data_IF_860204249233
#
_entry.id   IF_860204249233
#
_cell.length_a   1.000
_cell.length_b   1.000
_cell.length_c   1.000
_cell.angle_alpha   90.00
_cell.angle_beta   90.00
_cell.angle_gamma   90.00
#
_symmetry.space_group_name_H-M   'P 1'
#
loop_
_entity.id
_entity.type
_entity.pdbx_description
1 polymer ?
#
# COMPACT_ATOMS: atom_id res chain seq x y z
N UNK A 1 -6.69 -0.95 9.93
CA UNK A 1 -6.07 0.51 9.87
C UNK A 1 -6.46 1.71 8.77
N UNK A 2 -6.33 2.82 9.29
CA UNK A 2 -6.66 3.95 8.72
C UNK A 2 -6.08 4.11 7.56
N UNK A 3 -6.75 5.35 6.81
CA UNK A 3 -6.14 5.63 5.46
C UNK A 3 -6.05 7.44 5.34
N UNK A 4 -5.57 7.69 5.25
CA UNK A 4 -5.89 9.26 4.93
C UNK A 4 -6.88 9.72 4.61
N UNK A 5 -7.85 10.92 5.57
CA UNK A 5 -8.77 11.68 5.07
C UNK A 5 -8.58 12.12 3.84
N UNK A 6 -7.96 12.81 3.28
CA UNK A 6 -7.78 13.33 1.97
C UNK A 6 -9.07 13.02 0.62
N UNK A 7 -9.32 12.13 0.77
CA UNK A 7 -9.63 11.44 -0.24
C UNK A 7 -10.77 10.35 0.11
N UNK A 8 -11.97 9.85 -0.47
CA UNK A 8 -12.56 8.89 -0.63
C UNK A 8 -12.02 7.42 0.31
N UNK A 9 -11.82 6.93 1.12
CA UNK A 9 -12.01 5.40 1.39
C UNK A 9 -12.40 4.15 1.13
N UNK A 10 -13.80 4.70 1.20
CA UNK A 10 -14.92 3.48 0.93
C UNK A 10 -15.10 2.97 -0.21
N UNK A 11 -15.08 1.67 -0.24
CA UNK A 11 -15.46 1.06 -1.44
C UNK A 11 -14.25 1.09 -2.37
N UNK A 12 -13.30 0.77 -1.93
CA UNK A 12 -12.27 0.42 -2.47
C UNK A 12 -11.73 -0.54 -4.01
N UNK A 13 -11.90 -0.27 -5.31
CA UNK A 13 -11.60 -1.24 -6.30
C UNK A 13 -10.31 -1.39 -6.80
N UNK A 14 -9.56 -1.90 -6.35
CA UNK A 14 -7.95 -2.32 -7.42
C UNK A 14 -8.10 -2.49 -8.39
N UNK A 15 -6.65 -2.21 -9.16
CA UNK A 15 -7.19 -2.83 -10.35
C UNK A 15 -5.47 -3.29 -10.71
N UNK A 16 -5.28 -4.43 -11.05
CA UNK A 16 -4.33 -4.86 -11.24
C UNK A 16 -3.55 -5.16 -12.67
N UNK A 17 -2.36 -4.57 -13.32
CA UNK A 17 -1.54 -4.07 -14.15
C UNK A 17 -0.27 -5.23 -14.33
N UNK A 18 -0.58 -6.34 -14.56
CA UNK A 18 0.83 -7.34 -14.54
C UNK A 18 1.65 -6.49 -16.05
N UNK A 19 2.59 -6.61 -16.01
CA UNK A 19 4.09 -6.24 -16.95
C UNK A 19 3.85 -4.85 -17.44
N UNK A 20 3.65 -3.66 -16.16
CA UNK A 20 3.58 -2.42 -17.08
C UNK A 20 4.56 -2.02 -17.76
N UNK A 21 3.98 -1.36 -19.05
CA UNK A 21 4.35 -1.46 -19.94
C UNK A 21 5.62 0.29 -20.00
N UNK A 22 5.22 0.90 -19.37
CA UNK A 22 5.89 2.16 -18.78
C UNK A 22 4.52 3.32 -19.37
N UNK A 23 3.35 3.02 -20.23
CA UNK A 23 2.64 4.24 -20.48
C UNK A 23 1.88 4.41 -19.49
N UNK A 24 1.17 5.13 -20.18
CA UNK A 24 -0.60 6.27 -18.86
C UNK A 24 -1.67 4.92 -18.54
N UNK A 25 -1.52 4.92 -17.79
CA UNK A 25 -2.61 3.86 -16.71
C UNK A 25 -3.91 4.91 -16.66
N UNK A 26 -5.38 4.62 -17.53
CA UNK A 26 -6.73 4.95 -17.13
C UNK A 26 -7.14 4.12 -15.88
N UNK A 27 -7.43 4.85 -14.77
CA UNK A 27 -7.65 4.63 -13.63
C UNK A 27 -9.58 4.30 -13.76
N UNK A 28 -10.01 3.30 -14.17
CA UNK A 28 -10.89 3.08 -14.05
C UNK A 28 -11.95 3.31 -15.17
N UNK A 29 -13.23 4.03 -14.70
CA UNK A 29 -14.27 4.93 -15.64
C UNK A 29 -14.33 6.36 -15.13
N UNK A 30 -13.38 6.72 -14.46
CA UNK A 30 -13.29 8.05 -13.36
C UNK A 30 -12.72 9.13 -14.09
N UNK A 31 -12.22 8.92 -15.22
CA UNK A 31 -11.92 9.99 -16.69
C UNK A 31 -10.28 10.24 -15.86
N UNK A 32 -10.10 10.09 -14.71
CA UNK A 32 -8.38 10.32 -14.23
C UNK A 32 -7.55 9.10 -14.71
N UNK A 33 -6.27 9.40 -15.05
CA UNK A 33 -4.75 8.68 -15.28
C UNK A 33 -3.86 8.48 -14.28
N UNK A 34 -3.24 7.76 -14.48
CA UNK A 34 -1.92 7.67 -14.07
C UNK A 34 -0.90 7.87 -15.18
N UNK A 35 -0.51 8.96 -14.80
CA UNK A 35 0.68 9.32 -16.40
C UNK A 35 2.27 9.79 -15.96
N UNK A 36 3.17 9.01 -16.61
CA UNK A 36 4.70 8.98 -16.40
C UNK A 36 4.95 10.66 -16.61
N UNK A 37 4.31 11.17 -17.03
CA UNK A 37 4.78 12.80 -17.32
C UNK A 37 4.71 13.60 -16.27
N UNK A 38 3.55 13.57 -15.16
CA UNK A 38 3.45 13.37 -13.59
C UNK A 38 4.09 13.08 -13.08
N UNK A 39 4.64 12.02 -12.99
CA UNK A 39 5.14 10.59 -11.81
C UNK A 39 6.03 10.02 -12.90
N UNK A 40 7.06 10.84 -13.19
CA UNK A 40 8.20 10.04 -14.08
C UNK A 40 8.50 9.12 -13.32
N UNK A 41 9.00 9.02 -12.31
CA UNK A 41 9.57 7.62 -11.89
C UNK A 41 8.48 6.05 -11.93
N UNK A 42 7.15 6.09 -12.83
CA UNK A 42 6.79 5.48 -13.08
C UNK A 42 7.57 4.81 -14.45
N UNK A 43 8.24 5.19 -14.98
CA UNK A 43 9.25 4.83 -16.00
C UNK A 43 9.84 3.41 -15.93
N UNK A 44 10.39 4.15 -13.98
CA UNK A 44 11.05 2.81 -13.56
C UNK A 44 10.50 1.39 -13.22
N UNK A 45 9.26 1.29 -13.36
CA UNK A 45 8.42 0.25 -12.63
C UNK A 45 7.96 -0.45 -13.97
N UNK A 46 8.68 -0.43 -15.13
CA UNK A 46 8.57 -1.18 -17.05
C UNK A 46 8.89 -2.70 -16.03
N UNK A 47 7.63 -4.00 -16.12
CA UNK A 47 7.52 -4.38 -16.60
C UNK A 47 7.51 -5.30 -14.80
N UNK A 48 7.07 -4.40 -14.07
CA UNK A 48 6.35 -4.81 -12.87
C UNK A 48 4.89 -4.99 -13.06
N UNK A 49 4.36 -5.77 -11.57
CA UNK A 49 3.10 -5.42 -11.79
C UNK A 49 2.78 -4.23 -11.00
N UNK A 50 1.51 -3.39 -11.12
CA UNK A 50 1.31 -2.21 -10.83
C UNK A 50 -0.24 -2.59 -9.80
N UNK A 51 -0.58 -2.07 -8.64
CA UNK A 51 -2.04 -2.02 -8.39
C UNK A 51 -2.61 -0.94 -8.12
N UNK A 52 -2.85 -0.34 -8.68
CA UNK A 52 -4.06 1.57 -8.30
C UNK A 52 -5.47 1.14 -7.71
N UNK A 53 -5.68 2.48 -8.08
CA UNK A 53 -6.57 2.72 -7.63
C UNK A 53 -7.99 3.15 -8.66
N UNK A 54 -9.49 2.61 -9.12
CA UNK A 54 -10.10 2.77 -10.15
C UNK A 54 -10.57 4.41 -10.35
N UNK A 55 -9.56 5.08 -9.79
CA UNK A 55 -9.61 6.75 -9.66
C UNK A 55 -11.23 7.31 -8.50
N UNK A 56 -11.62 6.17 -7.76
CA UNK A 56 -13.34 6.89 -7.38
C UNK A 56 -12.61 7.13 -6.04
N UNK A 57 -11.48 6.26 -5.11
CA UNK A 57 -10.77 6.36 -4.18
C UNK A 57 -9.58 6.45 -3.84
N UNK A 58 -9.12 6.33 -2.55
CA UNK A 58 -7.51 5.89 -2.09
C UNK A 58 -7.39 4.37 -2.40
N UNK A 59 -6.05 3.90 -2.71
CA UNK A 59 -6.18 2.58 -2.61
C UNK A 59 -5.59 2.01 -1.00
N UNK A 60 -5.28 2.61 -0.50
CA UNK A 60 -4.78 2.62 1.04
C UNK A 60 -3.39 1.75 0.85
N UNK A 61 -2.82 1.88 0.02
CA UNK A 61 -1.12 0.95 0.19
C UNK A 61 -0.66 1.30 1.22
N UNK A 62 -0.50 3.04 1.70
CA UNK A 62 -0.21 3.67 2.96
C UNK A 62 -1.24 3.17 3.96
N UNK A 63 -1.34 2.55 4.89
CA UNK A 63 -0.38 1.59 5.47
C UNK A 63 -0.14 0.49 4.74
N UNK A 64 -1.55 -0.08 4.82
CA UNK A 64 -2.00 -1.65 4.64
C UNK A 64 -1.02 -2.31 3.59
N UNK A 65 -0.49 -2.01 2.39
CA UNK A 65 1.03 -2.73 1.89
C UNK A 65 2.27 -3.34 2.73
N UNK A 66 2.52 -2.20 3.83
CA UNK A 66 3.38 -2.46 4.96
C UNK A 66 3.05 -3.52 5.79
N UNK A 67 1.43 -3.38 6.53
CA UNK A 67 1.12 -4.52 7.33
C UNK A 67 0.77 -5.78 6.81
N UNK A 68 0.59 -6.13 5.18
CA UNK A 68 0.73 -6.77 4.97
C UNK A 68 1.81 -8.02 4.21
N UNK A 69 2.68 -6.95 4.28
CA UNK A 69 4.65 -7.52 3.82
C UNK A 69 4.62 -7.96 5.33
N UNK A 70 5.25 -7.33 6.17
CA UNK A 70 4.77 -7.49 7.92
C UNK A 70 4.38 -8.91 8.22
N UNK A 71 3.02 -9.30 7.68
CA UNK A 71 2.51 -10.46 7.69
C UNK A 71 2.68 -11.93 7.24
N UNK A 72 3.03 -11.34 6.00
CA UNK A 72 3.78 -12.33 5.60
C UNK A 72 5.22 -12.65 5.67
N UNK A 73 6.20 -11.72 6.06
CA UNK A 73 7.36 -12.16 6.64
C UNK A 73 7.13 -13.10 8.39
N UNK A 74 6.22 -12.56 8.87
CA UNK A 74 6.01 -13.32 9.91
C UNK A 74 5.44 -15.00 9.52
N UNK A 75 4.78 -15.05 8.39
CA UNK A 75 4.31 -15.94 7.70
C UNK A 75 5.95 -17.33 7.52
N UNK A 76 6.01 -16.65 6.78
CA UNK A 76 7.61 -17.14 5.67
C UNK A 76 8.38 -17.48 7.12
N UNK A 77 8.70 -16.98 8.35
CA UNK A 77 9.42 -16.93 9.17
C UNK A 77 9.56 -18.32 9.86
N UNK A 78 7.76 -18.32 10.25
CA UNK A 78 7.27 -19.59 10.72
C UNK A 78 7.37 -20.79 9.67
N UNK A 79 6.68 -20.63 8.59
CA UNK A 79 6.70 -21.97 7.59
C UNK A 79 8.35 -22.15 7.30
N UNK A 80 9.12 -21.78 7.28
CA UNK A 80 10.49 -22.07 6.49
C UNK A 80 11.47 -22.37 7.90
N UNK A 81 10.95 -22.73 9.00
CA UNK A 81 11.54 -22.68 10.28
C UNK A 81 13.21 -21.59 10.47
N UNK A 82 12.51 -20.61 9.62
CA UNK A 82 13.94 -19.59 9.93
C UNK A 82 14.37 -19.55 11.38
N UNK A 83 15.41 -19.51 12.06
CA UNK A 83 16.15 -19.26 13.21
C UNK A 83 16.23 -17.54 13.42
N UNK A 84 15.23 -17.23 14.50
CA UNK A 84 14.97 -16.30 14.64
C UNK A 84 15.17 -15.28 15.87
N UNK A 85 15.57 -14.35 16.61
CA UNK A 85 15.52 -13.57 17.84
C UNK A 85 14.26 -13.51 18.52
N UNK A 86 14.11 -12.55 19.45
CA UNK A 86 12.51 -11.99 19.55
C UNK A 86 12.05 -11.22 18.64
N UNK A 87 11.09 -11.50 18.02
CA UNK A 87 10.28 -10.32 16.65
C UNK A 87 9.08 -9.48 17.57
N UNK A 88 9.03 -8.63 17.84
CA UNK A 88 7.99 -7.26 18.18
C UNK A 88 7.42 -7.16 17.28
N UNK A 89 5.56 -6.74 16.82
CA UNK A 89 5.30 -6.37 16.29
C UNK A 89 4.07 -5.33 16.60
N UNK A 90 4.19 -3.89 16.67
CA UNK A 90 2.78 -3.10 16.58
C UNK A 90 2.08 -2.49 15.55
N UNK A 91 0.97 -2.23 15.80
CA UNK A 91 -0.09 -2.06 14.76
C UNK A 91 -0.90 -0.74 14.97
N UNK A 92 -0.58 0.61 14.78
CA UNK A 92 -0.89 1.92 15.31
C UNK A 92 -1.67 2.28 14.64
N UNK A 93 -2.99 2.91 15.61
CA UNK A 93 -4.33 3.64 14.82
C UNK A 93 -4.08 5.34 14.65
N UNK A 94 -4.75 5.63 13.90
CA UNK A 94 -4.84 6.94 13.88
C UNK A 94 -3.61 7.93 13.56
N UNK A 95 -2.85 6.90 12.73
CA UNK A 95 -1.37 7.69 12.53
C UNK A 95 -1.42 8.75 11.26
N UNK A 96 -2.63 8.71 10.68
CA UNK A 96 -2.92 9.60 9.46
C UNK A 96 -3.34 11.27 10.32
N UNK A 97 -3.91 10.82 11.62
CA UNK A 97 -3.95 12.21 12.21
C UNK A 97 -2.85 12.60 13.38
N UNK A 98 -1.80 12.38 13.42
CA UNK A 98 -0.71 12.27 14.35
C UNK A 98 -0.85 11.49 15.80
N UNK A 99 -2.22 10.45 15.58
CA UNK A 99 -2.21 10.51 16.66
C UNK A 99 -1.27 8.80 17.09
N UNK A 100 -0.89 8.12 16.00
CA UNK A 100 -0.19 6.70 16.16
C UNK A 100 0.41 6.54 17.56
N UNK A 101 0.98 6.95 17.87
CA UNK A 101 2.25 6.85 18.78
C UNK A 101 1.67 7.33 19.90
N UNK A 102 0.63 8.23 20.05
CA UNK A 102 -0.10 8.59 21.86
C UNK A 102 0.36 7.72 22.78
N UNK A 103 -0.59 6.78 22.68
CA UNK A 103 -0.40 5.63 23.33
C UNK A 103 0.28 4.16 23.30
N UNK A 104 1.17 4.22 22.28
CA UNK A 104 2.55 3.26 22.08
C UNK A 104 3.19 3.34 22.93
N UNK A 105 3.15 2.57 24.24
CA UNK A 105 3.94 2.54 25.03
C UNK A 105 4.24 1.12 25.25
N UNK A 106 5.50 1.21 24.71
CA UNK A 106 6.35 -0.16 24.41
C UNK A 106 7.52 -0.56 25.24
N UNK A 107 7.92 -1.37 26.04
CA UNK A 107 9.40 -1.44 27.25
C UNK A 107 10.73 -2.30 26.49
#
# INVERSE_FOLDING_TARGET
MDTAPDFKSKGVNPQIHPHYDGNEISLGRSGRTLSPRVFPDLKQLKGKTLITTDGTTLLGADDKAGIAEILTACETVLQKKIPHGKICIGFTPDEEIGRGSEHFDVK
#
